data_IF_499294209650
#
_entry.id   IF_499294209650
#
_cell.length_a   1.000
_cell.length_b   1.000
_cell.length_c   1.000
_cell.angle_alpha   90.00
_cell.angle_beta   90.00
_cell.angle_gamma   90.00
#
_symmetry.space_group_name_H-M   'P 1'
#
loop_
_entity.id
_entity.type
_entity.pdbx_description
1 polymer ?
#
# COMPACT_ATOMS: atom_id res chain seq x y z
N UNK A 1 -31.01 -41.66 -4.05
CA UNK A 1 -31.20 -40.66 -3.69
C UNK A 1 -31.59 -40.40 -2.15
N UNK A 2 -32.28 -41.56 -1.41
CA UNK A 2 -32.88 -41.55 -0.18
C UNK A 2 -31.22 -41.72 0.58
N UNK A 3 -29.70 -42.30 -0.04
CA UNK A 3 -28.69 -42.29 0.87
C UNK A 3 -27.93 -40.88 1.22
N UNK A 4 -28.06 -40.40 0.48
CA UNK A 4 -27.56 -38.41 0.61
C UNK A 4 -27.76 -38.13 1.74
N UNK A 5 -29.50 -38.26 1.81
CA UNK A 5 -30.14 -37.92 2.81
C UNK A 5 -30.18 -38.54 4.23
N UNK A 6 -29.60 -39.92 4.41
CA UNK A 6 -29.25 -40.29 5.05
C UNK A 6 -28.04 -40.00 5.84
N UNK A 7 -27.36 -39.64 5.06
CA UNK A 7 -25.66 -39.27 5.07
C UNK A 7 -25.75 -37.68 5.81
N UNK A 8 -26.85 -36.91 5.22
CA UNK A 8 -26.69 -35.76 5.35
C UNK A 8 -27.23 -35.14 6.70
N UNK A 9 -27.88 -36.66 7.25
CA UNK A 9 -28.56 -36.64 8.60
C UNK A 9 -28.18 -36.66 9.78
N UNK A 10 -27.35 -37.32 9.70
CA UNK A 10 -26.15 -38.83 10.28
C UNK A 10 -25.19 -37.52 10.90
N UNK A 11 -25.81 -37.87 12.33
CA UNK A 11 -25.26 -36.72 13.59
C UNK A 11 -24.05 -36.28 13.43
N UNK A 12 -22.79 -37.42 12.85
CA UNK A 12 -21.21 -37.28 12.38
C UNK A 12 -21.18 -36.30 11.58
N UNK A 13 -21.80 -36.27 10.37
CA UNK A 13 -21.95 -35.31 8.99
C UNK A 13 -22.31 -34.06 9.04
N UNK A 14 -23.21 -34.00 10.14
CA UNK A 14 -23.95 -32.66 10.38
C UNK A 14 -23.13 -31.83 11.63
N UNK A 15 -22.02 -32.78 12.32
CA UNK A 15 -20.95 -32.12 13.14
C UNK A 15 -20.00 -31.40 12.64
N UNK A 16 -19.41 -32.53 11.92
CA UNK A 16 -18.33 -31.87 10.54
C UNK A 16 -18.84 -30.95 9.57
N UNK A 17 -19.29 -30.81 9.14
CA UNK A 17 -20.00 -29.75 8.41
C UNK A 17 -20.37 -28.66 8.93
N UNK A 18 -20.65 -28.35 10.40
CA UNK A 18 -21.41 -27.94 10.66
C UNK A 18 -19.77 -26.88 12.08
N UNK A 19 -18.91 -27.60 11.97
CA UNK A 19 -17.57 -27.01 12.84
C UNK A 19 -17.07 -26.13 11.66
N UNK A 20 -16.70 -26.50 10.33
CA UNK A 20 -16.19 -25.85 9.49
C UNK A 20 -16.83 -24.56 9.40
N UNK A 21 -18.36 -24.05 9.15
CA UNK A 21 -18.88 -22.92 9.15
C UNK A 21 -18.82 -22.01 10.42
N UNK A 22 -18.73 -22.86 11.04
CA UNK A 22 -18.78 -22.12 12.47
C UNK A 22 -17.36 -21.61 12.96
N UNK A 23 -16.64 -22.43 12.53
CA UNK A 23 -14.75 -22.03 12.32
C UNK A 23 -14.25 -21.10 11.66
N UNK A 24 -15.25 -21.36 10.62
CA UNK A 24 -14.59 -19.91 9.02
C UNK A 24 -15.48 -18.35 9.49
N UNK A 25 -16.70 -18.49 10.43
CA UNK A 25 -17.04 -17.43 10.66
C UNK A 25 -16.11 -16.83 11.93
N UNK A 26 -15.84 -17.62 12.80
CA UNK A 26 -14.87 -17.18 14.30
C UNK A 26 -13.64 -16.51 13.02
N UNK A 27 -12.98 -17.43 12.22
CA UNK A 27 -11.48 -16.68 11.81
C UNK A 27 -12.11 -15.44 11.02
N UNK A 28 -13.03 -15.24 10.04
CA UNK A 28 -13.90 -13.79 9.93
C UNK A 28 -13.69 -12.58 10.40
N UNK A 29 -14.09 -12.98 12.07
CA UNK A 29 -14.12 -12.17 13.47
C UNK A 29 -12.88 -11.59 13.45
N UNK A 30 -11.86 -13.05 13.81
CA UNK A 30 -10.45 -12.73 14.07
C UNK A 30 -9.70 -12.14 13.34
N UNK A 31 -9.57 -11.85 11.95
CA UNK A 31 -9.27 -11.36 11.04
C UNK A 31 -9.67 -10.12 10.72
N UNK A 32 -10.89 -9.72 10.72
CA UNK A 32 -11.61 -8.15 10.72
C UNK A 32 -11.37 -7.55 12.12
N UNK A 33 -10.85 -7.73 13.02
CA UNK A 33 -10.01 -6.88 14.30
C UNK A 33 -8.91 -6.71 13.47
N UNK A 34 -7.66 -7.60 13.06
CA UNK A 34 -6.43 -7.20 12.70
C UNK A 34 -6.62 -6.07 11.33
N UNK A 35 -7.56 -6.55 10.51
CA UNK A 35 -8.16 -5.89 9.27
C UNK A 35 -8.34 -4.07 9.50
N UNK A 36 -8.73 -3.79 10.86
CA UNK A 36 -8.30 -2.29 10.90
C UNK A 36 -7.65 -1.83 10.94
N UNK A 37 -7.92 -1.09 9.50
CA UNK A 37 -6.91 -0.05 8.58
C UNK A 37 -5.93 0.83 9.56
N UNK A 38 -4.93 1.16 9.99
CA UNK A 38 -4.26 1.85 11.04
C UNK A 38 -4.77 2.78 10.27
N UNK A 39 -4.95 3.75 11.69
CA UNK A 39 -5.84 5.04 11.56
C UNK A 39 -5.30 5.96 10.64
N UNK A 40 -6.08 6.10 9.97
CA UNK A 40 -4.99 7.17 9.00
C UNK A 40 -4.78 8.35 9.64
N UNK A 41 -3.59 8.90 9.42
CA UNK A 41 -3.04 10.30 10.33
C UNK A 41 -3.77 10.79 9.38
N UNK A 42 -4.90 11.41 10.23
CA UNK A 42 -5.71 12.45 9.54
C UNK A 42 -5.47 14.00 9.70
N UNK A 43 -3.89 14.25 10.17
CA UNK A 43 -3.32 15.51 10.49
C UNK A 43 -3.19 16.17 11.60
N UNK A 44 -2.76 17.20 11.48
CA UNK A 44 -2.77 18.15 12.69
C UNK A 44 -4.03 19.45 12.61
N UNK A 45 -5.03 19.51 11.20
CA UNK A 45 -6.20 19.70 11.06
C UNK A 45 -7.41 18.77 11.38
N UNK A 46 -8.00 18.91 11.91
CA UNK A 46 -9.39 18.25 11.72
C UNK A 46 -10.30 18.14 10.35
N UNK A 47 -11.38 17.10 10.19
CA UNK A 47 -11.65 17.09 9.16
C UNK A 47 -12.15 18.03 8.15
N UNK A 48 -12.35 19.56 8.84
CA UNK A 48 -13.25 20.52 8.03
C UNK A 48 -12.29 21.82 8.28
N UNK A 49 -11.47 22.26 7.45
CA UNK A 49 -11.18 23.52 7.18
C UNK A 49 -12.40 24.33 7.74
N UNK A 50 -12.44 25.34 7.91
CA UNK A 50 -13.26 26.76 8.46
C UNK A 50 -13.34 27.35 6.62
N UNK A 51 -12.53 27.13 5.86
CA UNK A 51 -12.43 28.09 4.63
C UNK A 51 -11.99 27.07 3.23
N UNK A 52 -11.92 27.64 2.54
CA UNK A 52 -11.23 26.25 1.20
C UNK A 52 -9.92 26.47 1.31
N UNK A 53 -9.20 25.70 1.32
CA UNK A 53 -7.87 26.07 1.00
C UNK A 53 -7.45 26.99 -0.38
N UNK A 54 -6.60 28.00 -0.35
CA UNK A 54 -6.13 28.79 -1.54
C UNK A 54 -4.58 29.13 -2.00
N UNK A 55 -4.00 28.35 -2.55
CA UNK A 55 -2.94 29.02 -3.18
C UNK A 55 -2.94 29.86 -3.74
N UNK A 56 -2.19 30.82 -3.37
CA UNK A 56 -2.08 32.48 -4.21
C UNK A 56 -0.66 32.21 -5.01
N UNK A 57 0.07 31.31 -4.74
CA UNK A 57 1.31 31.59 -5.10
C UNK A 57 2.05 29.53 -5.12
N UNK A 58 2.66 29.91 -5.99
CA UNK A 58 3.50 27.94 -5.59
C UNK A 58 4.87 28.53 -6.49
N UNK A 59 5.48 28.06 -5.54
CA UNK A 59 7.11 28.11 -5.41
C UNK A 59 7.77 26.52 -5.84
N UNK A 60 8.01 26.32 -7.38
CA UNK A 60 8.83 24.72 -7.50
C UNK A 60 9.63 25.31 -7.77
N UNK A 61 10.21 24.07 -6.75
CA UNK A 61 12.11 24.27 -6.66
C UNK A 61 12.87 23.13 -8.12
N UNK A 62 12.67 22.62 -8.96
CA UNK A 62 13.69 21.80 -10.06
C UNK A 62 14.95 21.63 -9.14
N UNK A 63 15.33 21.00 -8.05
CA UNK A 63 17.39 21.34 -7.53
C UNK A 63 17.31 20.08 -8.61
N UNK A 64 18.15 19.86 -9.32
CA UNK A 64 18.98 19.35 -10.31
C UNK A 64 20.35 18.79 -9.41
N UNK A 65 19.68 17.49 -9.10
CA UNK A 65 20.50 16.40 -8.09
C UNK A 65 20.45 15.82 -7.32
N UNK A 66 18.86 15.81 -6.59
CA UNK A 66 18.39 15.35 -5.37
C UNK A 66 17.79 13.63 -6.28
N UNK A 67 18.62 12.86 -5.42
CA UNK A 67 18.20 11.35 -6.00
C UNK A 67 16.29 11.19 -6.01
N UNK A 68 15.75 10.95 -7.36
CA UNK A 68 15.05 10.67 -7.16
C UNK A 68 14.51 9.11 -6.82
N UNK A 69 13.14 8.32 -6.12
CA UNK A 69 12.54 7.61 -6.33
C UNK A 69 13.24 6.58 -6.41
N UNK A 70 13.56 6.88 -8.37
CA UNK A 70 13.94 5.90 -9.41
C UNK A 70 15.06 5.77 -9.20
N UNK A 71 15.75 6.44 -8.74
CA UNK A 71 17.51 6.89 -8.66
C UNK A 71 18.40 6.49 -7.43
N UNK A 72 17.31 6.47 -6.42
CA UNK A 72 17.64 6.10 -5.23
C UNK A 72 18.57 4.87 -5.02
N UNK A 73 18.16 3.64 -5.58
CA UNK A 73 18.80 2.06 -5.58
C UNK A 73 19.52 1.71 -6.53
N UNK A 74 19.47 2.56 -8.01
CA UNK A 74 20.38 2.03 -9.06
C UNK A 74 21.97 2.45 -8.84
N UNK A 75 22.73 1.27 -8.85
CA UNK A 75 24.12 0.82 -8.79
C UNK A 75 24.74 2.05 -10.31
N UNK A 76 25.31 2.85 -10.65
CA UNK A 76 25.46 4.06 -11.51
C UNK A 76 27.12 4.38 -11.02
N UNK A 77 27.84 2.90 -12.11
CA UNK A 77 29.42 3.26 -11.76
C UNK A 77 29.92 4.33 -12.94
N UNK A 78 29.69 5.00 -13.91
CA UNK A 78 30.18 5.51 -14.44
C UNK A 78 29.77 7.05 -14.07
N UNK A 79 28.78 7.46 -13.46
CA UNK A 79 28.17 8.77 -12.86
C UNK A 79 29.11 8.84 -11.42
N UNK A 80 29.62 7.46 -11.12
CA UNK A 80 30.46 8.14 -10.07
C UNK A 80 32.04 8.00 -10.02
N UNK A 81 32.49 8.14 -11.39
CA UNK A 81 33.71 8.24 -12.10
C UNK A 81 33.45 9.68 -12.92
N UNK A 82 32.28 9.97 -13.52
CA UNK A 82 31.87 11.49 -13.87
C UNK A 82 32.08 12.72 -12.52
N UNK A 83 31.82 12.10 -11.53
CA UNK A 83 31.92 13.05 -10.34
C UNK A 83 32.78 14.06 -9.98
N UNK A 84 32.63 15.56 -10.02
CA UNK A 84 33.07 16.49 -10.29
C UNK A 84 34.38 17.13 -10.86
N UNK A 85 33.86 16.25 -12.44
CA UNK A 85 34.20 16.79 -13.51
C UNK A 85 32.46 17.17 -14.42
N UNK A 86 33.35 18.62 -15.19
CA UNK A 86 32.23 19.95 -15.71
C UNK A 86 31.25 19.10 -17.20
N UNK A 87 30.50 19.11 -16.96
CA UNK A 87 29.41 18.96 -18.07
C UNK A 87 29.51 18.29 -19.16
N UNK A 88 30.12 17.58 -19.65
CA UNK A 88 30.38 17.36 -21.16
C UNK A 88 29.87 18.13 -22.59
N UNK A 89 31.02 18.85 -23.20
CA UNK A 89 30.66 19.95 -24.24
C UNK A 89 29.34 19.49 -25.21
N UNK A 90 29.49 17.79 -25.59
CA UNK A 90 28.84 17.42 -26.85
C UNK A 90 26.85 17.67 -26.39
N UNK A 91 26.89 17.90 -24.81
CA UNK A 91 25.49 18.07 -24.28
C UNK A 91 25.32 19.52 -24.19
N UNK A 92 26.06 20.54 -23.54
CA UNK A 92 26.30 21.74 -24.01
C UNK A 92 26.06 22.72 -24.92
N UNK A 93 26.62 22.35 -26.15
CA UNK A 93 26.82 22.86 -27.25
C UNK A 93 25.34 22.73 -28.15
N UNK A 94 24.10 23.58 -27.83
CA UNK A 94 23.05 23.57 -28.61
C UNK A 94 23.30 25.37 -29.02
#
# INVERSE_FOLDING_TARGET
>A
MNDQLISAINRRTFLKGSSYSVGSAALACLLSQDIQAAPQWKGVLNEKLHFPPRAKRVIHLCMAGGPSHLETLDYKPELAKLNGKPMPESFTKG
#
